data_IF_232399431851
#
_entry.id   IF_232399431851
#
_cell.length_a   1.000
_cell.length_b   1.000
_cell.length_c   1.000
_cell.angle_alpha   90.00
_cell.angle_beta   90.00
_cell.angle_gamma   90.00
#
_symmetry.space_group_name_H-M   'P 1'
#
loop_
_entity.id
_entity.type
_entity.pdbx_description
1 polymer ?
#
# COMPACT_ATOMS: atom_id res chain seq x y z
N UNK A 1 -11.07 -3.11 -18.82
CA UNK A 1 -11.12 -2.37 -17.62
C UNK A 1 -10.34 -3.12 -16.24
N UNK A 2 -9.23 -3.24 -15.84
CA UNK A 2 -8.14 -3.64 -14.83
C UNK A 2 -9.15 -4.19 -14.16
N UNK A 3 -11.08 -4.43 -13.04
CA UNK A 3 -11.43 -4.50 -12.28
C UNK A 3 -12.03 -5.62 -12.81
N UNK A 4 -12.61 -5.69 -14.22
CA UNK A 4 -13.48 -6.29 -15.13
C UNK A 4 -12.42 -7.61 -15.52
N UNK A 5 -11.05 -7.45 -15.89
CA UNK A 5 -10.02 -8.71 -16.42
C UNK A 5 -10.02 -9.32 -15.19
N UNK A 6 -9.75 -9.33 -14.07
CA UNK A 6 -10.27 -10.14 -13.10
C UNK A 6 -10.99 -10.21 -12.36
N UNK A 7 -12.10 -10.23 -12.55
CA UNK A 7 -13.38 -10.46 -12.95
C UNK A 7 -13.82 -11.47 -13.26
N UNK A 8 -13.25 -11.33 -14.77
CA UNK A 8 -13.54 -12.77 -16.10
C UNK A 8 -12.07 -14.09 -15.18
N UNK A 9 -11.07 -13.36 -15.08
CA UNK A 9 -10.33 -14.90 -14.82
C UNK A 9 -10.35 -15.35 -12.81
N UNK A 10 -11.33 -15.13 -12.47
CA UNK A 10 -12.06 -15.42 -11.66
C UNK A 10 -10.85 -14.90 -10.18
N UNK A 11 -10.30 -13.83 -9.99
CA UNK A 11 -9.12 -13.44 -9.10
C UNK A 11 -9.95 -12.99 -7.95
N UNK A 12 -9.16 -12.86 -6.84
CA UNK A 12 -9.24 -12.14 -5.96
C UNK A 12 -9.78 -10.70 -6.28
N UNK A 13 -10.76 -9.83 -5.78
CA UNK A 13 -11.11 -8.52 -6.42
C UNK A 13 -9.80 -7.55 -5.91
N UNK A 14 -9.49 -6.51 -6.24
CA UNK A 14 -8.40 -5.51 -6.06
C UNK A 14 -8.89 -4.55 -5.52
N UNK A 15 -7.86 -4.32 -4.03
CA UNK A 15 -8.13 -2.97 -3.89
C UNK A 15 -6.99 -1.82 -4.57
N UNK A 16 -7.70 -0.94 -4.28
CA UNK A 16 -7.30 0.28 -5.28
C UNK A 16 -7.20 1.62 -4.46
N UNK A 17 -6.10 2.22 -4.68
CA UNK A 17 -6.11 3.50 -3.67
C UNK A 17 -5.96 4.74 -4.79
N UNK A 18 -7.00 5.54 -4.44
CA UNK A 18 -6.84 6.90 -5.38
C UNK A 18 -6.48 8.19 -3.87
N UNK A 19 -6.49 9.56 -4.69
CA UNK A 19 -6.73 10.50 -3.68
C UNK A 19 -8.19 10.33 -3.08
N UNK A 20 -8.08 10.84 -1.75
CA UNK A 20 -9.50 10.91 -1.19
C UNK A 20 -10.17 12.00 -1.69
N UNK A 21 -9.76 12.84 -2.37
CA UNK A 21 -10.71 13.69 -2.98
C UNK A 21 -11.80 13.81 -4.08
N UNK A 22 -10.83 12.41 -5.16
CA UNK A 22 -11.49 11.92 -6.14
C UNK A 22 -11.98 10.74 -5.46
N UNK A 23 -12.42 10.37 -4.58
CA UNK A 23 -12.69 8.81 -4.45
C UNK A 23 -14.28 8.80 -4.63
N UNK A 24 -14.87 9.38 -4.38
CA UNK A 24 -16.41 10.08 -5.00
C UNK A 24 -16.68 9.88 -6.39
N UNK A 25 -15.89 10.48 -7.23
CA UNK A 25 -16.19 10.58 -9.10
C UNK A 25 -15.92 8.97 -9.37
N UNK A 26 -14.73 8.50 -8.29
CA UNK A 26 -14.12 7.02 -9.17
C UNK A 26 -15.22 6.39 -8.53
N UNK A 27 -15.95 6.28 -7.75
CA UNK A 27 -17.31 5.34 -7.51
C UNK A 27 -18.30 5.65 -8.50
N UNK A 28 -18.77 6.92 -8.73
CA UNK A 28 -19.68 6.88 -9.52
C UNK A 28 -18.83 6.50 -11.08
N UNK A 29 -17.97 6.57 -11.62
CA UNK A 29 -17.05 6.05 -12.73
C UNK A 29 -18.00 4.22 -12.98
N UNK A 30 -17.09 3.66 -11.87
CA UNK A 30 -18.06 2.47 -11.89
C UNK A 30 -18.98 2.27 -11.65
N UNK A 31 -19.84 2.70 -10.84
CA UNK A 31 -21.45 2.35 -11.10
C UNK A 31 -21.83 2.98 -12.37
N UNK A 32 -21.38 3.69 -13.17
CA UNK A 32 -21.56 3.76 -14.63
C UNK A 32 -21.15 3.02 -15.41
N UNK A 33 -20.25 2.34 -15.45
CA UNK A 33 -19.70 1.13 -15.60
C UNK A 33 -20.54 -0.30 -15.71
N UNK A 34 -20.83 -0.22 -14.09
CA UNK A 34 -22.11 -1.62 -14.08
C UNK A 34 -22.98 -1.20 -14.42
N UNK A 35 -23.52 -0.07 -14.84
CA UNK A 35 -25.01 -0.18 -15.64
C UNK A 35 -24.88 -0.21 -17.04
N UNK A 36 -23.89 -0.24 -17.60
CA UNK A 36 -23.16 -0.17 -18.94
C UNK A 36 -23.00 -1.58 -19.15
N UNK A 37 -21.88 -2.47 -18.09
CA UNK A 37 -21.42 -3.54 -18.65
C UNK A 37 -22.20 -4.73 -17.95
N UNK A 38 -23.57 -4.42 -17.18
CA UNK A 38 -24.18 -5.13 -16.07
C UNK A 38 -22.94 -6.22 -15.23
N UNK A 39 -21.98 -5.68 -15.39
CA UNK A 39 -20.73 -6.82 -14.66
C UNK A 39 -20.86 -6.08 -12.92
N UNK A 40 -20.05 -7.22 -11.69
CA UNK A 40 -20.87 -6.49 -10.59
C UNK A 40 -19.55 -5.69 -10.14
N UNK A 41 -18.48 -5.87 -10.60
CA UNK A 41 -16.66 -5.32 -11.12
C UNK A 41 -16.65 -4.81 -9.43
N UNK A 42 -16.35 -6.33 -8.82
CA UNK A 42 -16.51 -6.21 -7.08
C UNK A 42 -14.49 -5.58 -7.18
N UNK A 43 -14.34 -4.94 -6.25
CA UNK A 43 -13.02 -3.98 -5.92
C UNK A 43 -13.39 -3.32 -4.12
N UNK A 44 -12.63 -3.37 -3.69
CA UNK A 44 -11.75 -2.24 -2.57
C UNK A 44 -11.42 -0.95 -2.94
N UNK A 45 -12.18 -0.42 -2.90
CA UNK A 45 -11.75 1.31 -3.40
C UNK A 45 -11.25 2.27 -1.53
N UNK A 46 -10.40 2.67 -1.92
CA UNK A 46 -10.07 3.23 -0.58
C UNK A 46 -9.02 4.85 -0.88
N UNK A 47 -9.37 5.91 -0.46
CA UNK A 47 -8.87 7.19 -0.12
C UNK A 47 -7.97 7.36 0.28
N UNK A 48 -6.97 8.04 0.11
CA UNK A 48 -5.50 8.27 0.64
C UNK A 48 -5.46 9.93 0.56
N UNK A 49 -5.44 10.41 1.46
CA UNK A 49 -4.79 11.77 1.92
C UNK A 49 -3.11 11.70 1.78
N UNK A 50 -2.48 12.75 1.49
CA UNK A 50 -1.66 13.29 1.84
C UNK A 50 -0.95 13.31 3.07
N UNK A 51 0.26 12.15 2.92
CA UNK A 51 0.97 11.93 4.11
C UNK A 51 0.41 10.41 4.66
N UNK A 52 -0.56 10.03 4.78
CA UNK A 52 -1.02 8.53 5.01
C UNK A 52 -0.18 7.51 4.21
N UNK A 53 -0.38 6.65 5.52
CA UNK A 53 0.52 5.39 4.79
C UNK A 53 -0.46 4.47 4.92
N UNK A 54 0.22 3.29 4.24
CA UNK A 54 -0.77 1.80 3.98
C UNK A 54 0.18 0.71 4.17
N UNK A 55 -0.18 -0.49 4.53
CA UNK A 55 0.26 -1.93 4.88
C UNK A 55 -0.26 -2.25 3.73
N UNK A 56 0.34 -2.41 2.84
CA UNK A 56 -0.20 -3.74 1.21
C UNK A 56 0.21 -4.93 1.73
N UNK A 57 1.63 -4.71 2.35
CA UNK A 57 1.54 -6.08 3.44
C UNK A 57 2.36 -6.26 4.22
N UNK A 58 3.14 -7.20 5.12
CA UNK A 58 3.54 -7.08 6.21
C UNK A 58 4.65 -6.10 6.53
N UNK A 59 5.47 -6.54 5.04
CA UNK A 59 6.88 -5.76 4.84
C UNK A 59 6.75 -4.55 3.50
N UNK A 60 5.79 -4.05 2.95
CA UNK A 60 5.57 -2.84 2.63
C UNK A 60 4.24 -2.25 2.24
N UNK A 61 4.76 -1.09 2.19
CA UNK A 61 4.20 -0.09 2.79
C UNK A 61 4.11 1.23 1.21
N UNK A 62 2.93 1.87 1.23
CA UNK A 62 2.95 2.99 0.68
C UNK A 62 2.37 4.07 1.41
N UNK A 63 3.17 5.41 0.91
CA UNK A 63 2.69 6.54 1.36
C UNK A 63 2.40 7.59 0.42
N UNK A 64 1.75 8.41 0.61
CA UNK A 64 0.97 9.20 -0.32
C UNK A 64 1.97 10.66 0.19
N UNK A 65 2.59 11.48 -1.23
CA UNK A 65 3.19 12.77 -0.89
C UNK A 65 2.12 13.65 -1.55
N UNK A 66 2.58 15.13 -1.61
CA UNK A 66 1.91 16.06 -2.12
C UNK A 66 2.85 16.16 -3.98
N UNK A 67 2.45 16.29 -4.71
CA UNK A 67 2.86 17.10 -6.30
C UNK A 67 2.76 18.40 -6.62
N UNK A 68 3.03 18.50 -7.01
CA UNK A 68 3.32 20.65 -7.87
C UNK A 68 2.15 20.12 -8.76
N UNK A 69 0.74 20.33 -9.45
CA UNK A 69 -0.09 20.53 -10.53
C UNK A 69 -0.40 21.25 -10.51
N UNK A 70 -1.58 21.96 -11.61
CA UNK A 70 -2.53 22.93 -11.39
C UNK A 70 -3.62 22.60 -10.93
N UNK A 71 -4.22 20.87 -10.51
CA UNK A 71 -5.30 20.58 -9.98
C UNK A 71 -4.74 19.56 -8.88
N UNK A 72 -5.36 19.05 -7.85
CA UNK A 72 -5.22 18.22 -6.63
C UNK A 72 -4.57 16.53 -7.17
N UNK A 73 -3.43 16.80 -7.01
CA UNK A 73 -2.69 15.68 -7.47
C UNK A 73 -1.60 15.07 -5.71
N UNK A 74 -1.77 13.81 -6.10
CA UNK A 74 -0.46 13.37 -5.34
C UNK A 74 0.25 12.63 -6.22
N UNK A 75 1.57 11.97 -5.38
CA UNK A 75 2.49 10.53 -5.67
C UNK A 75 2.25 9.30 -4.80
N UNK A 76 2.66 8.64 -4.93
CA UNK A 76 2.86 7.34 -4.37
C UNK A 76 4.24 6.59 -4.12
N UNK A 77 4.91 6.66 -2.57
CA UNK A 77 5.95 5.88 -2.85
C UNK A 77 5.78 4.58 -1.96
N UNK A 78 5.84 3.80 -2.90
CA UNK A 78 6.44 1.84 -2.53
C UNK A 78 7.43 1.65 -2.00
N UNK A 79 7.51 1.18 -1.12
CA UNK A 79 9.05 0.63 -0.06
C UNK A 79 8.83 -0.46 0.94
N UNK A 80 9.79 -1.24 0.52
CA UNK A 80 9.67 -2.46 1.74
C UNK A 80 10.25 -1.93 2.91
N UNK A 81 9.93 -2.52 4.05
CA UNK A 81 10.77 -2.40 5.54
C UNK A 81 10.79 -3.92 5.84
N UNK A 82 12.40 -3.55 6.18
CA UNK A 82 13.12 -5.02 6.84
C UNK A 82 13.57 -4.93 8.46
N UNK A 83 13.34 -5.87 8.91
CA UNK A 83 13.87 -5.60 10.41
C UNK A 83 15.07 -6.49 10.58
N UNK A 84 16.03 -5.42 10.51
CA UNK A 84 17.24 -6.25 10.99
C UNK A 84 17.93 -5.99 12.31
N UNK A 85 18.58 -7.05 12.88
CA UNK A 85 19.31 -7.00 14.50
C UNK A 85 19.81 -5.79 14.57
N UNK A 86 19.82 -5.29 15.50
CA UNK A 86 20.79 -4.00 15.80
C UNK A 86 22.24 -4.24 15.52
N UNK A 87 23.14 -3.82 15.53
CA UNK A 87 24.90 -3.53 15.46
C UNK A 87 24.96 -4.39 17.01
N UNK A 88 24.38 -4.06 18.11
CA UNK A 88 24.49 -4.25 18.98
C UNK A 88 24.47 -6.21 20.07
N UNK A 89 23.22 -6.54 18.66
CA UNK A 89 23.01 -8.05 18.92
C UNK A 89 23.62 -8.83 17.69
N UNK A 90 25.05 -8.45 16.88
CA UNK A 90 25.20 -9.14 16.03
C UNK A 90 26.24 -9.86 16.19
N UNK A 91 26.49 -11.21 16.25
CA UNK A 91 27.31 -12.12 16.80
C UNK A 91 26.77 -13.19 18.23
N UNK A 92 25.45 -12.88 19.16
CA UNK A 92 24.36 -13.66 19.39
C UNK A 92 24.18 -15.15 18.96
N UNK A 93 24.05 -16.10 19.93
CA UNK A 93 23.30 -17.27 19.08
C UNK A 93 22.10 -17.27 19.10
N UNK A 94 21.38 -17.88 18.67
CA UNK A 94 19.91 -17.77 17.92
C UNK A 94 19.41 -18.66 19.20
N UNK A 95 19.33 -18.97 20.38
CA UNK A 95 19.06 -19.13 21.73
C UNK A 95 18.63 -17.55 21.97
N UNK A 96 19.70 -16.84 22.26
CA UNK A 96 19.82 -15.42 22.75
C UNK A 96 19.03 -14.89 22.00
N UNK A 97 19.50 -14.44 21.02
CA UNK A 97 18.03 -13.68 20.04
C UNK A 97 16.57 -14.25 20.19
N UNK A 98 16.63 -15.41 20.42
CA UNK A 98 14.95 -15.72 20.75
C UNK A 98 14.61 -15.32 22.19
N UNK A 99 15.41 -15.90 23.14
CA UNK A 99 15.23 -14.74 24.63
C UNK A 99 14.98 -13.47 24.69
N UNK A 100 15.81 -13.10 23.77
CA UNK A 100 15.40 -11.64 23.70
C UNK A 100 14.76 -10.93 22.74
N UNK A 101 14.18 -11.46 22.18
CA UNK A 101 12.14 -11.62 21.29
C UNK A 101 11.70 -11.86 22.13
N UNK A 102 11.68 -12.15 23.08
CA UNK A 102 10.59 -13.03 23.96
C UNK A 102 10.18 -11.94 25.40
N UNK A 103 11.83 -11.36 25.38
CA UNK A 103 11.21 -10.39 26.15
C UNK A 103 11.03 -9.13 25.21
N UNK A 104 9.94 -8.51 25.96
CA UNK A 104 9.55 -6.78 25.01
C UNK A 104 10.92 -5.88 24.87
N UNK A 105 12.08 -6.27 25.07
CA UNK A 105 12.98 -5.42 24.36
C UNK A 105 13.38 -5.62 22.95
N UNK A 106 13.77 -3.99 22.40
CA UNK A 106 13.79 -4.08 20.81
C UNK A 106 15.08 -4.58 20.00
N UNK A 107 14.73 -5.63 19.57
CA UNK A 107 16.40 -6.27 18.92
C UNK A 107 16.96 -6.32 17.47
N UNK A 108 15.52 -5.25 17.35
CA UNK A 108 15.59 -5.09 15.72
C UNK A 108 15.55 -3.89 15.38
N UNK A 109 15.79 -3.17 14.23
CA UNK A 109 15.90 -1.95 13.85
C UNK A 109 15.15 -2.19 12.34
N UNK A 110 14.26 -0.49 12.07
CA UNK A 110 13.57 -0.91 10.69
C UNK A 110 14.43 -0.47 9.83
N UNK A 111 14.84 -1.21 8.52
CA UNK A 111 15.52 -0.56 7.09
C UNK A 111 14.27 -0.46 6.41
N UNK A 112 14.35 0.78 5.09
CA UNK A 112 13.45 1.09 4.25
C UNK A 112 14.11 1.22 2.77
N UNK A 113 13.70 0.46 2.02
CA UNK A 113 14.26 0.11 0.73
C UNK A 113 13.35 0.88 -0.33
N UNK A 114 13.54 1.87 -0.88
CA UNK A 114 12.10 2.19 -1.63
C UNK A 114 12.08 2.24 -3.33
N UNK A 115 10.93 1.97 -3.76
CA UNK A 115 10.74 2.12 -5.51
C UNK A 115 9.70 3.47 -5.44
N UNK A 116 10.40 4.36 -6.29
CA UNK A 116 9.84 5.39 -6.66
C UNK A 116 8.72 5.30 -7.76
N UNK A 117 7.36 5.42 -8.10
CA UNK A 117 6.59 5.41 -9.52
C UNK A 117 5.71 6.58 -9.15
N UNK A 118 6.07 8.02 -10.08
CA UNK A 118 4.60 9.07 -10.09
C UNK A 118 4.21 8.48 -11.17
N UNK A 119 2.77 8.63 -10.58
CA UNK A 119 1.94 8.79 -11.33
C UNK A 119 1.47 10.55 -11.39
N UNK A 120 1.20 10.48 -12.73
CA UNK A 120 0.45 11.80 -13.34
C UNK A 120 -1.17 11.21 -13.23
N UNK A 121 -1.99 12.35 -12.91
CA UNK A 121 -3.62 11.64 -12.93
C UNK A 121 -3.46 12.86 -14.41
#
# INVERSE_FOLDING_TARGET
>A
MYVATRGLYSMKPPTIFVPKCIKEDVEQLFNIHRKMDQSELKHNLIGLDVGEEVNVRRDLRVRAFRTYHGIPSQGYIVYSVKQKLKKEHVGLSANEIKTLKSSDHKHSEGTSSCFYRRHHI
#
